data_IF_304649932399
#
_entry.id   IF_304649932399
#
_cell.length_a   1.000
_cell.length_b   1.000
_cell.length_c   1.000
_cell.angle_alpha   90.00
_cell.angle_beta   90.00
_cell.angle_gamma   90.00
#
_symmetry.space_group_name_H-M   'P 1'
#
loop_
_entity.id
_entity.type
_entity.pdbx_description
1 polymer ?
#
# COMPACT_ATOMS: atom_id res chain seq x y z
N UNK A 1 9.77 19.65 -21.49
CA UNK A 1 10.29 17.99 -20.67
C UNK A 1 9.06 17.13 -22.12
N UNK A 2 8.24 17.07 -22.29
CA UNK A 2 7.34 16.15 -23.01
C UNK A 2 7.19 16.90 -24.42
N UNK A 3 7.50 17.99 -24.83
CA UNK A 3 7.72 18.37 -26.49
C UNK A 3 6.27 18.63 -26.51
N UNK A 4 4.64 18.96 -26.09
CA UNK A 4 3.46 19.58 -26.11
C UNK A 4 3.19 18.66 -26.89
N UNK A 5 3.21 17.40 -26.69
CA UNK A 5 2.69 15.97 -27.77
C UNK A 5 2.00 15.05 -26.75
N UNK A 6 1.98 15.62 -25.50
CA UNK A 6 0.83 14.74 -24.58
C UNK A 6 -0.57 15.63 -24.89
N UNK A 7 -2.04 14.54 -25.11
CA UNK A 7 -2.96 15.35 -25.38
C UNK A 7 -3.53 15.70 -23.47
N UNK A 8 -4.19 16.52 -23.42
CA UNK A 8 -4.39 17.12 -22.04
C UNK A 8 -5.28 15.87 -21.14
N UNK A 9 -4.63 15.79 -20.15
CA UNK A 9 -5.65 15.12 -19.06
C UNK A 9 -5.63 16.00 -17.54
N UNK A 10 -6.87 16.26 -17.57
CA UNK A 10 -7.22 16.84 -15.72
C UNK A 10 -6.27 15.40 -14.69
N UNK A 11 -6.01 16.15 -14.09
CA UNK A 11 -5.27 15.56 -12.59
C UNK A 11 -6.14 15.51 -12.01
N UNK A 12 -6.92 14.61 -11.45
CA UNK A 12 -7.87 14.30 -10.11
C UNK A 12 -7.31 14.29 -8.89
N UNK A 13 -7.95 14.68 -7.96
CA UNK A 13 -7.39 14.42 -6.87
C UNK A 13 -8.02 13.23 -5.87
N UNK A 14 -7.70 12.40 -5.78
CA UNK A 14 -7.54 11.08 -4.34
C UNK A 14 -7.58 11.29 -2.95
N UNK A 15 -8.37 10.36 -2.39
CA UNK A 15 -8.30 10.53 -0.85
C UNK A 15 -7.95 8.94 -0.75
N UNK A 16 -7.00 8.07 -1.16
CA UNK A 16 -6.09 7.21 -1.43
C UNK A 16 -5.26 7.49 -0.47
N UNK A 17 -4.44 6.19 0.09
CA UNK A 17 -3.41 5.93 0.84
C UNK A 17 -2.62 5.28 0.50
N UNK A 18 -3.04 3.99 -0.52
CA UNK A 18 -2.10 3.31 -0.90
C UNK A 18 -0.76 3.80 -1.94
N UNK A 19 -1.16 4.84 -2.69
CA UNK A 19 -0.34 5.61 -3.38
C UNK A 19 -0.45 7.66 -3.26
N UNK A 20 0.68 8.00 -3.79
CA UNK A 20 0.63 9.39 -3.79
C UNK A 20 0.37 9.53 -5.00
N UNK A 21 0.82 9.38 -6.37
CA UNK A 21 0.54 9.35 -7.47
C UNK A 21 0.23 7.80 -8.21
N UNK A 22 -0.94 8.24 -9.23
CA UNK A 22 -1.30 7.21 -10.08
C UNK A 22 -1.76 7.38 -11.18
N UNK A 23 -0.90 7.09 -12.49
CA UNK A 23 -1.53 7.01 -13.46
C UNK A 23 -2.06 5.64 -13.96
N UNK A 24 -3.48 5.62 -14.62
CA UNK A 24 -4.19 4.39 -14.82
C UNK A 24 -4.96 4.48 -16.02
N UNK A 25 -4.88 3.89 -17.16
CA UNK A 25 -5.14 3.42 -18.12
C UNK A 25 -6.22 1.61 -18.71
N UNK A 26 -6.87 2.13 -19.53
CA UNK A 26 -7.84 0.62 -19.69
C UNK A 26 -7.10 0.38 -21.25
N UNK A 27 -7.48 -0.98 -21.34
CA UNK A 27 -6.47 -1.67 -22.31
C UNK A 27 -7.87 -2.31 -23.47
N UNK A 28 -7.71 -2.14 -25.09
CA UNK A 28 -8.45 -2.60 -25.69
C UNK A 28 -7.74 -3.39 -27.02
N UNK A 29 -8.72 -4.35 -27.29
CA UNK A 29 -8.24 -5.07 -28.40
C UNK A 29 -8.85 -4.43 -29.94
N UNK A 30 -7.83 -4.02 -31.02
CA UNK A 30 -8.11 -3.52 -32.13
C UNK A 30 -8.68 -4.70 -33.12
N UNK A 31 -9.51 -4.15 -34.08
CA UNK A 31 -10.07 -5.20 -35.41
C UNK A 31 -9.46 -5.86 -36.15
N UNK A 32 -8.16 -5.31 -36.36
CA UNK A 32 -6.88 -5.22 -37.14
C UNK A 32 -5.55 -6.11 -36.35
N UNK A 33 -6.12 -6.36 -35.08
CA UNK A 33 -4.78 -7.26 -34.07
C UNK A 33 -4.14 -6.13 -32.88
N UNK A 34 -3.60 -6.22 -32.12
CA UNK A 34 -3.00 -5.48 -31.35
C UNK A 34 -3.53 -4.56 -30.20
N UNK A 35 -2.85 -4.33 -29.54
CA UNK A 35 -3.57 -3.65 -27.85
C UNK A 35 -3.59 -2.36 -28.02
N UNK A 36 -4.55 -1.16 -27.59
CA UNK A 36 -4.62 -0.13 -27.27
C UNK A 36 -4.68 0.29 -26.53
N UNK A 37 -4.01 1.12 -25.82
CA UNK A 37 -4.45 2.06 -24.08
C UNK A 37 -5.23 3.15 -24.43
N UNK A 38 -6.61 3.47 -23.67
CA UNK A 38 -7.10 4.15 -23.57
C UNK A 38 -7.54 4.48 -22.64
N UNK A 39 -8.71 6.04 -21.93
CA UNK A 39 -9.11 6.26 -20.90
C UNK A 39 -8.21 6.25 -19.70
N UNK A 40 -7.16 7.01 -20.09
CA UNK A 40 -5.87 6.99 -19.40
C UNK A 40 -6.87 8.00 -17.95
N UNK A 41 -6.34 7.88 -16.56
CA UNK A 41 -6.45 8.89 -15.26
C UNK A 41 -5.08 9.33 -14.73
N UNK A 42 -5.00 10.29 -14.38
CA UNK A 42 -4.36 10.65 -13.57
C UNK A 42 -4.59 11.44 -12.14
N UNK A 43 -4.33 10.48 -11.17
CA UNK A 43 -4.76 11.05 -9.61
C UNK A 43 -3.57 10.97 -8.76
N UNK A 44 -3.87 12.19 -8.27
CA UNK A 44 -2.90 12.56 -6.68
C UNK A 44 -3.73 12.38 -5.61
N UNK A 45 -3.01 11.56 -4.68
CA UNK A 45 -3.45 11.44 -3.21
C UNK A 45 -3.08 13.33 -2.55
N UNK A 46 -4.64 13.44 -1.83
CA UNK A 46 -4.39 14.54 -0.74
C UNK A 46 -4.09 14.15 0.76
N UNK A 47 -3.70 12.22 1.10
CA UNK A 47 -3.96 12.30 2.28
C UNK A 47 -2.54 12.22 2.71
N UNK A 48 -1.39 12.46 2.08
CA UNK A 48 0.09 12.69 1.76
C UNK A 48 0.24 14.19 1.79
N UNK A 49 0.90 14.70 3.07
CA UNK A 49 1.67 16.41 2.94
C UNK A 49 2.73 15.72 2.09
N UNK A 50 2.62 16.72 0.81
CA UNK A 50 3.80 16.80 0.32
C UNK A 50 4.33 18.54 -0.24
N UNK A 51 5.86 18.37 -0.15
CA UNK A 51 6.32 19.65 -0.24
C UNK A 51 5.80 20.12 -2.11
N UNK A 52 5.59 21.18 -2.37
CA UNK A 52 5.76 21.47 -3.60
C UNK A 52 6.54 21.00 -4.83
N UNK A 53 8.02 20.81 -4.42
CA UNK A 53 8.77 19.79 -5.19
C UNK A 53 8.38 18.32 -5.59
N UNK A 54 8.71 18.08 -4.22
CA UNK A 54 7.58 16.20 -4.49
C UNK A 54 6.65 15.83 -5.11
N UNK A 55 5.40 17.31 -4.99
CA UNK A 55 4.40 17.35 -5.27
C UNK A 55 4.49 16.59 -7.27
N UNK A 56 5.27 17.99 -7.45
CA UNK A 56 5.78 18.41 -9.19
C UNK A 56 6.95 16.93 -9.64
N UNK A 57 7.44 16.55 -8.84
CA UNK A 57 8.21 15.29 -9.20
C UNK A 57 7.52 14.51 -9.34
N UNK A 58 6.38 14.23 -8.20
CA UNK A 58 5.28 13.09 -8.77
C UNK A 58 4.38 12.79 -9.37
N UNK A 59 3.52 14.46 -10.16
CA UNK A 59 3.38 14.77 -11.82
C UNK A 59 3.86 14.19 -12.44
N UNK A 60 5.58 14.86 -12.45
CA UNK A 60 6.04 14.39 -13.62
C UNK A 60 6.35 12.46 -14.02
N UNK A 61 6.05 12.01 -12.30
CA UNK A 61 6.75 10.30 -12.55
C UNK A 61 5.05 9.69 -13.08
N UNK A 62 3.92 10.10 -12.68
CA UNK A 62 3.03 9.51 -13.61
C UNK A 62 2.37 10.09 -15.25
N UNK A 63 3.12 11.03 -15.33
CA UNK A 63 3.23 11.97 -17.12
C UNK A 63 4.31 10.94 -17.73
N UNK A 64 5.58 10.11 -17.10
CA UNK A 64 6.57 9.16 -18.10
C UNK A 64 5.16 8.16 -17.72
N UNK A 65 4.38 8.02 -17.37
CA UNK A 65 3.35 6.40 -17.29
C UNK A 65 2.36 6.77 -18.44
N UNK A 66 2.45 8.38 -18.52
CA UNK A 66 1.02 8.84 -19.68
C UNK A 66 1.56 8.56 -20.58
N UNK A 67 3.07 9.24 -20.73
CA UNK A 67 3.59 9.52 -22.29
C UNK A 67 3.83 7.95 -22.64
N UNK A 68 4.50 6.92 -22.20
CA UNK A 68 4.55 5.70 -22.88
C UNK A 68 3.57 5.11 -22.96
N UNK A 69 2.14 4.99 -22.18
CA UNK A 69 0.88 4.74 -22.50
C UNK A 69 0.65 5.34 -23.93
N UNK A 70 0.05 6.70 -23.83
CA UNK A 70 -0.37 7.29 -24.89
C UNK A 70 0.36 6.85 -26.19
N UNK A 71 1.50 6.50 -26.35
CA UNK A 71 2.48 6.12 -27.14
C UNK A 71 2.27 4.78 -28.25
N UNK A 72 2.03 4.40 -27.14
CA UNK A 72 1.23 2.67 -27.56
C UNK A 72 2.73 1.99 -26.99
N UNK A 73 3.67 2.52 -26.02
CA UNK A 73 5.12 1.72 -26.04
C UNK A 73 5.22 0.55 -25.24
N UNK A 74 5.83 -0.44 -25.38
CA UNK A 74 6.42 -1.32 -24.27
C UNK A 74 7.53 -1.25 -24.17
N UNK A 75 7.09 -1.28 -22.30
CA UNK A 75 8.33 -1.34 -21.48
C UNK A 75 8.63 -2.92 -20.95
N UNK A 76 9.54 -3.51 -20.05
CA UNK A 76 9.79 -4.47 -19.49
C UNK A 76 8.69 -4.90 -18.65
N UNK A 77 8.46 -3.59 -17.71
CA UNK A 77 7.85 -3.68 -15.93
C UNK A 77 6.86 -1.98 -16.23
N UNK A 78 6.48 -1.90 -15.04
CA UNK A 78 5.94 -0.48 -14.86
C UNK A 78 7.05 0.62 -14.51
N UNK A 79 8.08 0.13 -14.21
CA UNK A 79 9.28 1.16 -14.64
C UNK A 79 10.39 0.55 -14.37
N UNK A 80 10.43 -0.06 -16.12
CA UNK A 80 10.90 -0.43 -16.82
C UNK A 80 12.16 0.22 -17.21
N UNK A 81 13.35 -0.41 -18.42
CA UNK A 81 14.44 0.25 -18.98
C UNK A 81 13.77 1.96 -19.62
N UNK A 82 12.67 1.57 -20.49
CA UNK A 82 12.52 2.90 -20.97
C UNK A 82 11.96 4.48 -20.03
N UNK A 83 10.96 3.49 -18.62
CA UNK A 83 10.77 4.89 -17.83
C UNK A 83 11.63 5.22 -17.33
N UNK A 84 12.70 4.62 -16.93
CA UNK A 84 14.22 5.05 -15.85
C UNK A 84 14.95 5.58 -16.67
N UNK A 85 15.40 5.21 -18.33
CA UNK A 85 15.90 6.27 -19.51
C UNK A 85 14.73 7.38 -19.31
N UNK A 86 13.91 7.78 -19.31
CA UNK A 86 13.18 9.01 -19.42
C UNK A 86 13.15 9.80 -18.04
N UNK A 87 13.06 8.51 -17.18
CA UNK A 87 13.13 9.90 -15.78
C UNK A 87 14.72 9.82 -15.79
N UNK A 88 15.57 9.47 -16.08
CA UNK A 88 17.18 9.85 -15.43
C UNK A 88 17.51 11.18 -16.59
N UNK A 89 16.78 11.50 -17.86
CA UNK A 89 17.35 12.48 -18.70
C UNK A 89 16.14 13.78 -18.56
N UNK A 90 15.07 13.68 -17.24
CA UNK A 90 14.46 14.24 -16.82
C UNK A 90 15.08 15.13 -15.72
N UNK A 91 15.77 14.33 -15.24
CA UNK A 91 16.34 14.23 -13.66
C UNK A 91 17.33 15.78 -14.36
N UNK A 92 18.39 14.93 -15.22
CA UNK A 92 19.16 15.50 -15.68
C UNK A 92 18.97 16.89 -16.49
N UNK A 93 18.33 17.14 -17.31
CA UNK A 93 17.88 18.49 -17.94
C UNK A 93 17.22 19.31 -17.28
N UNK A 94 16.77 19.21 -15.96
CA UNK A 94 15.39 19.87 -15.32
C UNK A 94 15.63 19.87 -13.91
N UNK A 95 16.62 19.45 -13.48
CA UNK A 95 16.83 19.34 -12.07
C UNK A 95 16.20 19.14 -11.31
N UNK A 96 15.77 17.68 -11.30
CA UNK A 96 14.56 16.94 -10.62
C UNK A 96 15.35 16.29 -10.31
N UNK A 97 14.37 15.47 -8.85
CA UNK A 97 14.53 13.88 -8.48
C UNK A 97 13.44 13.21 -8.29
N UNK A 98 12.94 13.04 -9.68
CA UNK A 98 12.29 11.93 -9.81
C UNK A 98 12.62 10.48 -9.74
N UNK A 99 11.88 9.62 -8.77
CA UNK A 99 12.06 8.64 -8.41
C UNK A 99 11.51 7.52 -8.87
N UNK A 100 11.84 6.15 -8.96
CA UNK A 100 10.69 4.72 -9.40
C UNK A 100 9.45 4.72 -8.35
N UNK A 101 10.07 5.48 -6.75
CA UNK A 101 8.89 4.70 -6.07
C UNK A 101 9.61 6.23 -4.92
N UNK A 102 7.96 6.60 -4.44
CA UNK A 102 7.96 7.20 -3.59
C UNK A 102 8.20 7.20 -2.60
N UNK A 103 9.35 7.02 -1.66
CA UNK A 103 9.63 6.93 -0.27
C UNK A 103 8.79 7.74 0.44
N UNK A 104 7.69 7.10 0.90
CA UNK A 104 7.27 8.35 2.26
C UNK A 104 7.89 8.15 3.53
N UNK A 105 7.90 9.56 4.00
CA UNK A 105 9.08 9.79 5.10
C UNK A 105 8.47 9.15 6.24
N UNK A 106 8.40 8.93 7.78
CA UNK A 106 7.73 8.34 8.92
C UNK A 106 6.59 9.28 9.31
N UNK A 107 6.83 10.78 9.29
CA UNK A 107 5.91 11.27 9.62
C UNK A 107 4.89 11.60 8.72
N UNK A 108 5.05 11.42 7.36
CA UNK A 108 4.17 11.37 6.24
C UNK A 108 3.09 10.03 6.42
N UNK A 109 3.94 9.16 6.41
CA UNK A 109 2.75 7.70 6.83
C UNK A 109 2.38 7.94 8.07
N UNK A 110 2.66 8.79 9.24
CA UNK A 110 1.97 8.46 10.55
C UNK A 110 0.77 9.89 10.62
N UNK A 111 0.54 10.76 9.34
CA UNK A 111 -0.14 11.94 9.02
C UNK A 111 -1.37 10.72 8.46
N UNK A 112 -0.91 10.28 7.29
CA UNK A 112 -1.57 9.35 6.74
C UNK A 112 -2.67 8.51 7.13
N UNK A 113 -2.28 8.37 8.65
CA UNK A 113 -2.91 7.28 9.31
C UNK A 113 -4.50 7.42 9.97
N UNK A 114 -5.63 7.03 9.54
CA UNK A 114 -6.80 6.98 9.65
C UNK A 114 -6.76 6.71 11.69
N UNK A 115 -6.97 8.03 11.86
CA UNK A 115 -7.22 8.60 13.17
C UNK A 115 -8.88 8.45 14.03
N UNK A 116 -9.50 7.17 12.59
CA UNK A 116 -11.19 7.08 13.35
C UNK A 116 -10.90 5.89 13.61
N UNK A 117 -11.24 5.15 14.74
CA UNK A 117 -10.97 3.78 15.59
C UNK A 117 -12.01 3.19 15.07
N UNK A 118 -11.92 1.76 14.01
CA UNK A 118 -12.37 0.77 13.64
C UNK A 118 -12.15 -0.29 13.96
N UNK A 119 -13.02 -1.42 13.81
CA UNK A 119 -13.07 -2.83 14.43
C UNK A 119 -12.02 -3.56 13.71
N UNK A 120 -10.84 -4.05 14.25
CA UNK A 120 -10.13 -5.13 13.67
C UNK A 120 -10.08 -6.39 14.33
N UNK A 121 -9.77 -7.51 13.32
CA UNK A 121 -9.26 -8.78 14.05
C UNK A 121 -7.86 -8.83 13.75
N UNK A 122 -7.20 -8.54 15.48
CA UNK A 122 -5.43 -8.61 15.71
C UNK A 122 -5.38 -9.96 16.05
N UNK A 123 -4.40 -10.52 15.23
CA UNK A 123 -3.10 -11.48 16.04
C UNK A 123 -2.24 -10.81 16.83
N UNK A 124 -2.21 -11.16 18.05
CA UNK A 124 -1.17 -10.72 18.80
C UNK A 124 -0.51 -12.41 18.85
N UNK A 125 1.49 -12.22 18.32
CA UNK A 125 2.00 -13.58 18.48
C UNK A 125 3.35 -13.24 19.25
N UNK A 126 3.39 -13.77 20.11
CA UNK A 126 4.50 -14.14 21.27
C UNK A 126 6.10 -14.92 20.52
N UNK A 127 6.84 -14.27 20.55
CA UNK A 127 7.74 -15.47 20.20
C UNK A 127 9.14 -15.84 21.33
N UNK A 128 9.31 -17.26 20.79
CA UNK A 128 10.34 -17.34 22.29
C UNK A 128 10.96 -16.58 22.76
N UNK A 129 11.47 -16.11 21.52
CA UNK A 129 13.30 -14.93 22.02
C UNK A 129 12.12 -13.75 22.62
N UNK A 130 10.76 -13.63 23.36
CA UNK A 130 10.47 -12.67 24.06
C UNK A 130 9.81 -11.46 22.68
N UNK A 131 10.13 -11.20 21.67
CA UNK A 131 9.76 -10.14 21.06
C UNK A 131 8.34 -10.75 21.16
N UNK A 132 7.45 -9.85 20.42
CA UNK A 132 5.76 -9.18 20.18
C UNK A 132 5.69 -8.90 19.07
N UNK A 133 4.92 -8.82 18.58
CA UNK A 133 4.36 -8.54 17.31
C UNK A 133 2.54 -8.35 16.62
N UNK A 134 2.46 -8.27 15.95
CA UNK A 134 1.04 -7.62 15.95
C UNK A 134 0.83 -8.30 13.84
N UNK A 135 -0.53 -8.60 13.87
CA UNK A 135 -1.03 -8.58 12.26
C UNK A 135 -2.49 -8.44 12.55
N UNK A 136 -3.19 -7.35 11.64
CA UNK A 136 -4.43 -7.06 11.05
C UNK A 136 -4.63 -7.85 10.41
N UNK A 137 -5.78 -8.54 10.35
CA UNK A 137 -5.98 -9.82 9.46
C UNK A 137 -7.84 -9.39 8.79
N UNK A 138 -8.15 -9.47 7.83
CA UNK A 138 -9.19 -9.75 7.19
C UNK A 138 -10.40 -10.42 8.10
N UNK A 139 -11.47 -9.71 7.92
CA UNK A 139 -12.74 -10.79 8.60
C UNK A 139 -13.22 -11.62 7.67
N UNK A 140 -12.38 -12.92 7.35
CA UNK A 140 -12.75 -13.77 6.48
C UNK A 140 -12.42 -14.74 7.81
N UNK A 141 -13.37 -15.61 8.38
CA UNK A 141 -12.91 -16.60 9.07
C UNK A 141 -11.89 -17.67 8.48
N UNK A 142 -11.81 -18.28 7.42
CA UNK A 142 -11.04 -19.37 6.41
C UNK A 142 -9.20 -18.20 6.76
N UNK A 143 -9.61 -17.13 6.49
CA UNK A 143 -8.23 -16.69 6.45
C UNK A 143 -7.38 -16.76 7.74
N UNK A 144 -8.31 -15.94 8.84
CA UNK A 144 -7.85 -16.15 10.39
C UNK A 144 -7.55 -17.55 10.53
N UNK A 145 -8.45 -18.46 10.31
CA UNK A 145 -7.72 -19.70 10.64
C UNK A 145 -6.34 -19.85 10.01
N UNK A 146 -6.27 -19.69 8.89
CA UNK A 146 -5.32 -20.34 8.03
C UNK A 146 -4.07 -19.31 8.78
N UNK A 147 -4.04 -17.88 9.08
CA UNK A 147 -3.00 -17.25 9.54
C UNK A 147 -2.69 -18.03 10.55
N UNK A 148 -3.78 -17.85 11.57
CA UNK A 148 -3.30 -19.04 13.00
C UNK A 148 -2.35 -20.27 13.11
N UNK A 149 -3.16 -20.76 12.15
CA UNK A 149 -2.34 -22.37 11.80
C UNK A 149 -0.98 -22.50 11.51
N UNK A 150 -0.95 -21.57 10.50
CA UNK A 150 0.31 -21.33 10.10
C UNK A 150 1.31 -20.86 10.85
N UNK A 151 1.25 -19.64 11.70
CA UNK A 151 1.90 -19.07 11.87
C UNK A 151 2.03 -19.31 13.11
N UNK A 152 1.17 -20.27 13.97
CA UNK A 152 1.17 -20.44 15.25
C UNK A 152 2.12 -21.90 15.70
N UNK A 153 1.95 -22.58 14.34
CA UNK A 153 2.94 -23.65 13.78
C UNK A 153 4.80 -23.07 13.71
N UNK A 154 4.78 -22.12 13.74
CA UNK A 154 5.89 -21.72 13.11
C UNK A 154 7.10 -22.16 14.99
N UNK A 155 7.91 -22.82 14.52
CA UNK A 155 8.92 -22.94 15.11
C UNK A 155 9.66 -21.93 16.28
N UNK A 156 9.24 -20.98 16.08
CA UNK A 156 10.12 -19.74 16.68
C UNK A 156 8.67 -19.39 17.61
N UNK A 157 7.81 -19.31 16.87
CA UNK A 157 6.38 -18.63 17.67
C UNK A 157 6.12 -19.57 19.43
N UNK A 158 5.97 -18.58 20.16
CA UNK A 158 5.70 -19.60 21.30
C UNK A 158 3.99 -19.70 21.74
N UNK A 159 3.47 -17.92 21.24
CA UNK A 159 1.64 -18.30 21.69
C UNK A 159 1.21 -17.12 20.26
N UNK A 160 -0.14 -17.56 19.51
CA UNK A 160 -0.91 -16.75 19.05
C UNK A 160 -1.97 -16.54 19.35
N UNK A 161 -2.48 -15.09 20.01
CA UNK A 161 -3.95 -14.28 20.89
C UNK A 161 -4.41 -14.19 19.45
N UNK A 162 -5.86 -14.17 19.35
CA UNK A 162 -6.63 -13.20 18.74
C UNK A 162 -7.97 -12.65 19.08
N UNK A 163 -7.72 -10.85 18.61
CA UNK A 163 -8.74 -10.08 19.24
C UNK A 163 -9.59 -9.69 17.95
N UNK A 164 -10.76 -9.19 18.48
CA UNK A 164 -11.57 -8.12 17.87
C UNK A 164 -11.33 -7.09 19.10
N UNK A 165 -10.67 -5.88 18.37
CA UNK A 165 -10.12 -4.50 18.81
C UNK A 165 -10.51 -3.28 18.29
N UNK A 166 -10.77 -2.23 18.95
CA UNK A 166 -11.73 -1.52 17.90
C UNK A 166 -10.85 0.06 18.30
N UNK A 167 -10.01 0.58 17.53
CA UNK A 167 -8.73 1.22 18.03
C UNK A 167 -7.89 1.45 17.11
N UNK A 168 -7.31 3.03 16.85
CA UNK A 168 -6.98 3.13 15.38
C UNK A 168 -5.90 3.10 15.54
N UNK A 169 -4.75 3.21 16.69
CA UNK A 169 -3.74 2.32 16.54
C UNK A 169 -3.30 1.05 15.77
N UNK A 170 -4.53 0.20 15.35
CA UNK A 170 -4.00 -0.49 14.45
C UNK A 170 -4.56 -0.24 12.72
N UNK A 171 -5.00 0.97 12.55
CA UNK A 171 -5.10 1.58 11.05
C UNK A 171 -3.95 1.50 10.53
N UNK A 172 -2.27 1.87 11.41
CA UNK A 172 -1.33 1.81 10.72
C UNK A 172 -1.11 0.63 10.11
N UNK A 173 -1.88 -0.59 10.44
CA UNK A 173 -0.90 -1.91 9.76
C UNK A 173 -1.99 -2.19 8.68
N UNK A 174 -1.05 -3.46 7.90
CA UNK A 174 -1.92 -3.71 6.57
C UNK A 174 -2.65 -4.98 6.83
N UNK A 175 -3.81 -4.54 6.68
CA UNK A 175 -5.31 -5.76 6.42
C UNK A 175 -4.90 -6.26 5.20
N UNK A 176 -4.42 -7.97 5.38
CA UNK A 176 -3.64 -8.90 4.67
C UNK A 176 -4.00 -10.17 4.94
N UNK A 177 -4.14 -10.75 4.56
CA UNK A 177 -3.93 -12.38 4.35
C UNK A 177 -2.07 -12.68 4.61
N UNK A 178 -1.35 -11.70 4.18
CA UNK A 178 -0.25 -12.37 4.14
C UNK A 178 0.63 -13.25 5.21
N UNK A 179 1.37 -14.09 5.62
CA UNK A 179 1.62 -14.22 6.73
C UNK A 179 3.27 -13.92 7.34
N UNK A 180 2.76 -12.61 7.67
CA UNK A 180 3.45 -11.09 7.88
C UNK A 180 3.21 -11.03 9.27
N UNK A 181 4.48 -10.67 10.23
CA UNK A 181 4.68 -10.56 11.69
C UNK A 181 5.07 -8.74 11.33
N UNK A 182 3.83 -7.73 12.20
CA UNK A 182 4.58 -6.33 12.56
C UNK A 182 5.50 -6.61 13.76
N UNK A 183 6.58 -6.28 14.41
CA UNK A 183 7.05 -6.22 15.50
C UNK A 183 6.76 -4.99 16.02
N UNK A 184 6.02 -5.08 17.51
CA UNK A 184 5.74 -3.57 18.05
C UNK A 184 6.28 -4.29 19.43
N UNK A 185 6.61 -2.93 20.37
CA UNK A 185 6.82 -3.01 22.33
C UNK A 185 5.55 -3.42 22.82
N UNK A 186 5.36 -4.55 23.52
CA UNK A 186 4.35 -4.70 24.54
C UNK A 186 3.48 -4.01 24.86
N UNK A 187 4.41 -2.87 25.50
CA UNK A 187 3.91 -1.97 26.37
C UNK A 187 2.85 -0.89 25.17
N UNK A 188 3.18 -0.78 23.78
CA UNK A 188 2.44 -0.21 22.85
C UNK A 188 0.82 -0.53 23.06
N UNK A 189 0.69 -2.11 23.02
CA UNK A 189 -0.48 -3.06 22.95
C UNK A 189 -1.66 -2.66 24.57
N UNK A 190 -0.84 -2.37 25.36
CA UNK A 190 -1.49 -2.36 26.62
C UNK A 190 -3.09 -1.67 26.54
N UNK A 191 -2.97 -0.78 25.40
CA UNK A 191 -3.86 0.91 25.25
C UNK A 191 -4.84 -0.10 24.24
N UNK A 192 -4.38 0.04 22.92
CA UNK A 192 -5.18 -0.26 21.95
C UNK A 192 -5.80 -1.79 22.04
N UNK A 193 -5.23 -2.79 22.83
CA UNK A 193 -5.99 -4.06 23.40
C UNK A 193 -7.24 -3.80 24.92
N UNK A 194 -7.24 -2.71 25.51
CA UNK A 194 -7.64 -2.49 26.39
C UNK A 194 -9.83 -2.53 26.16
N UNK A 195 -10.77 -3.31 26.20
CA UNK A 195 -11.68 -3.91 25.94
C UNK A 195 -12.29 -4.59 24.89
N UNK A 196 -10.52 -4.87 24.25
CA UNK A 196 -11.02 -6.03 22.70
C UNK A 196 -11.33 -7.50 23.52
N UNK A 197 -11.92 -7.28 22.71
CA UNK A 197 -13.05 -9.11 23.03
C UNK A 197 -12.33 -10.17 22.39
N UNK A 198 -11.69 -10.98 23.14
CA UNK A 198 -10.52 -11.99 22.83
C UNK A 198 -11.43 -12.71 21.75
N UNK A 199 -10.81 -13.22 20.70
CA UNK A 199 -11.56 -14.60 19.71
C UNK A 199 -10.33 -15.99 20.29
N UNK A 200 -11.63 -16.74 20.94
CA UNK A 200 -11.17 -18.64 20.97
C UNK A 200 -10.90 -19.03 19.23
N UNK A 201 -10.60 -20.01 19.55
CA UNK A 201 -10.34 -21.03 18.04
C UNK A 201 -10.88 -22.63 18.51
N UNK A 202 -11.99 -22.82 18.18
CA UNK A 202 -12.28 -24.25 18.66
C UNK A 202 -12.49 -24.57 17.56
N UNK A 203 -11.88 -26.00 17.67
CA UNK A 203 -11.98 -26.86 15.97
C UNK A 203 -11.98 -25.93 14.65
N UNK A 204 -13.19 -25.88 13.53
CA UNK A 204 -12.50 -24.82 12.87
C UNK A 204 -13.87 -23.53 12.79
N UNK A 205 -14.19 -23.56 14.60
CA UNK A 205 -14.91 -22.29 14.70
C UNK A 205 -14.10 -21.26 15.36
N UNK A 206 -14.69 -19.92 15.05
CA UNK A 206 -14.26 -18.51 15.83
C UNK A 206 -15.20 -17.95 16.78
N UNK A 207 -15.01 -18.05 17.79
CA UNK A 207 -15.92 -17.78 19.21
C UNK A 207 -15.31 -16.19 19.61
N UNK A 208 -16.06 -14.94 19.81
CA UNK A 208 -15.89 -14.36 20.38
C UNK A 208 -16.84 -13.98 22.12
#
# INVERSE_FOLDING_TARGET
MFGGQLPELPIRLSHARTFVGMCTFKRRRLLGGGMENYDFKLQISTQIDLSECELEDTIIHEMIHYYIGVHQWRDTSAHGRLFRQMMNDINERFSRQVTVSHQSTKAQREQAVDKVAHYHVVAVVRFKDGRVGIKVLPRISQRIFYYYQHVGAHKDVAHVALYMAHDAFFNRFPNSSALKVHFVNEDDLTAPLKGAKSISVEGNELRI
#
